data_IF_777690821087
#
_entry.id   IF_777690821087
#
_cell.length_a   1.000
_cell.length_b   1.000
_cell.length_c   1.000
_cell.angle_alpha   90.00
_cell.angle_beta   90.00
_cell.angle_gamma   90.00
#
_symmetry.space_group_name_H-M   'P 1'
#
loop_
_entity.id
_entity.type
_entity.pdbx_description
1 polymer ?
#
# COMPACT_ATOMS: atom_id res chain seq x y z
N UNK A 1 16.90 1.95 23.16
CA UNK A 1 16.33 0.89 22.23
C UNK A 1 14.66 1.46 21.34
N UNK A 2 14.45 1.38 20.49
CA UNK A 2 13.79 1.33 19.42
C UNK A 2 12.15 0.45 20.11
N UNK A 3 11.03 0.95 19.76
CA UNK A 3 9.90 0.16 19.87
C UNK A 3 9.77 -1.03 18.90
N UNK A 4 9.32 -2.15 19.43
CA UNK A 4 8.59 -3.01 18.21
C UNK A 4 7.14 -2.52 17.22
N UNK A 5 7.34 -3.39 16.35
CA UNK A 5 5.91 -3.05 15.43
C UNK A 5 5.13 -2.77 15.78
N UNK A 6 4.73 -3.47 16.78
CA UNK A 6 2.87 -3.85 17.55
C UNK A 6 2.92 -2.79 18.19
N UNK A 7 4.06 -2.49 19.52
CA UNK A 7 3.90 -1.75 20.00
C UNK A 7 4.09 0.02 19.34
N UNK A 8 4.77 0.41 18.62
CA UNK A 8 4.19 1.91 17.44
C UNK A 8 2.61 1.54 16.94
N UNK A 9 2.47 0.53 15.94
CA UNK A 9 1.20 0.36 15.70
C UNK A 9 0.15 0.76 16.68
N UNK A 10 0.06 -0.01 17.77
CA UNK A 10 -0.81 0.31 19.03
C UNK A 10 -0.30 1.99 19.27
N UNK A 11 0.37 2.40 19.98
CA UNK A 11 0.42 4.01 20.49
C UNK A 11 -0.22 4.58 19.19
N UNK A 12 0.45 5.13 18.20
CA UNK A 12 -0.23 5.63 16.57
C UNK A 12 -1.68 5.07 16.79
N UNK A 13 -2.04 3.96 16.80
CA UNK A 13 -4.03 4.11 16.52
C UNK A 13 -4.43 4.78 17.88
N UNK A 14 -3.94 4.31 19.09
CA UNK A 14 -4.29 5.26 20.50
C UNK A 14 -4.76 7.10 20.19
N UNK A 15 -3.76 7.31 19.69
CA UNK A 15 -3.82 8.90 19.72
C UNK A 15 -4.44 9.36 18.44
N UNK A 16 -5.36 8.65 17.37
CA UNK A 16 -5.63 9.45 16.47
C UNK A 16 -7.15 9.04 16.76
N UNK A 17 -7.90 9.68 15.83
CA UNK A 17 -9.67 9.66 16.03
C UNK A 17 -10.20 8.80 15.50
N UNK A 18 -11.50 8.16 16.18
CA UNK A 18 -12.24 7.25 15.67
C UNK A 18 -12.27 7.24 14.25
N UNK A 19 -12.08 5.70 13.62
CA UNK A 19 -12.50 5.98 12.02
C UNK A 19 -11.84 6.76 11.39
N UNK A 20 -10.64 7.16 11.88
CA UNK A 20 -9.80 8.34 10.81
C UNK A 20 -8.69 7.20 10.42
N UNK A 21 -7.91 6.60 10.80
CA UNK A 21 -6.79 6.19 10.38
C UNK A 21 -6.93 5.24 9.08
N UNK A 22 -5.80 5.48 8.25
CA UNK A 22 -5.50 4.44 7.07
C UNK A 22 -4.13 4.50 7.57
N UNK A 23 -4.25 2.60 7.12
CA UNK A 23 -2.92 2.23 7.29
C UNK A 23 -2.61 1.62 5.21
N UNK A 24 -1.28 1.86 5.37
CA UNK A 24 -0.49 1.44 4.07
C UNK A 24 0.00 0.12 4.63
N UNK A 25 0.32 -1.02 4.01
CA UNK A 25 1.05 -2.08 3.72
C UNK A 25 1.71 -1.93 2.44
N UNK A 26 2.83 -1.93 2.15
CA UNK A 26 3.73 -2.23 1.35
C UNK A 26 4.97 -2.91 1.31
N UNK A 27 4.42 -4.17 2.45
CA UNK A 27 5.13 -5.12 2.74
C UNK A 27 4.54 -6.11 3.45
N UNK A 28 5.62 -7.12 4.10
CA UNK A 28 4.42 -8.09 4.39
C UNK A 28 3.84 -8.17 5.32
N UNK A 29 2.78 -8.68 5.79
CA UNK A 29 1.48 -8.74 6.30
C UNK A 29 1.72 -8.98 8.01
N UNK A 30 3.14 -9.68 8.52
CA UNK A 30 3.10 -10.07 9.62
C UNK A 30 2.31 -8.81 11.07
N UNK A 31 3.05 -7.49 10.71
CA UNK A 31 3.07 -6.57 11.52
C UNK A 31 1.42 -6.50 11.61
N UNK A 32 0.79 -6.45 11.14
CA UNK A 32 -0.85 -6.44 10.77
C UNK A 32 -1.28 -7.31 11.60
N UNK A 33 -0.68 -8.49 11.45
CA UNK A 33 -1.66 -9.73 12.00
C UNK A 33 -1.47 -9.98 13.47
N UNK A 34 -0.28 -9.62 13.75
CA UNK A 34 0.50 -9.49 15.02
C UNK A 34 -0.24 -8.51 16.04
N UNK A 35 -0.82 -7.47 14.75
CA UNK A 35 -1.62 -6.33 15.79
C UNK A 35 -2.84 -6.98 16.48
N UNK A 36 -3.38 -7.45 15.34
CA UNK A 36 -4.85 -8.08 15.20
C UNK A 36 -4.97 -9.08 16.79
N UNK A 37 -3.39 -9.67 16.86
CA UNK A 37 -3.53 -10.51 17.97
C UNK A 37 -2.94 -10.29 19.26
N UNK A 38 -2.37 -8.92 19.33
CA UNK A 38 -2.27 -8.72 20.44
C UNK A 38 -3.43 -8.19 21.83
N UNK A 39 -3.05 -7.68 22.80
CA UNK A 39 -3.63 -7.81 23.93
C UNK A 39 -3.88 -6.06 24.19
N UNK A 40 -4.95 -6.39 24.93
CA UNK A 40 -4.91 -4.56 25.75
C UNK A 40 -3.44 -4.65 26.79
N UNK A 41 -3.29 -3.30 26.55
CA UNK A 41 -1.94 -2.81 27.44
C UNK A 41 -2.21 -1.56 27.66
N UNK A 42 -1.07 -1.00 28.51
CA UNK A 42 -0.49 0.03 29.03
C UNK A 42 -1.13 1.75 28.19
N UNK A 43 -1.03 1.09 26.59
CA UNK A 43 -1.38 2.22 25.39
C UNK A 43 -2.61 2.32 25.36
N UNK A 44 -3.29 0.95 25.07
CA UNK A 44 -4.93 1.12 25.01
C UNK A 44 -5.51 -0.30 25.82
N UNK A 45 -6.63 0.10 26.34
CA UNK A 45 -7.43 -1.11 27.09
C UNK A 45 -8.04 -2.14 26.07
N UNK A 46 -8.16 -1.35 24.90
CA UNK A 46 -8.58 -2.24 23.58
C UNK A 46 -7.79 -3.39 23.65
N UNK A 47 -8.10 -4.70 23.23
CA UNK A 47 -7.70 -5.65 22.20
C UNK A 47 -7.21 -4.91 20.81
N UNK A 48 -6.37 -5.81 19.88
CA UNK A 48 -5.48 -5.13 18.33
C UNK A 48 -6.47 -5.42 17.71
N UNK A 49 -7.68 -6.25 17.76
CA UNK A 49 -8.54 -6.26 17.15
C UNK A 49 -9.58 -5.57 16.84
N UNK A 50 -10.01 -4.83 18.54
CA UNK A 50 -11.09 -4.10 18.49
C UNK A 50 -10.55 -2.32 18.43
N UNK A 51 -9.15 -2.26 18.97
CA UNK A 51 -8.37 -0.78 18.35
C UNK A 51 -8.35 -0.56 17.04
N UNK A 52 -8.31 -1.67 16.11
CA UNK A 52 -8.40 -1.80 14.77
C UNK A 52 -9.64 -1.61 14.45
N UNK A 53 -10.48 -1.85 14.61
CA UNK A 53 -11.96 -1.93 14.09
C UNK A 53 -12.65 -0.39 14.83
N UNK A 54 -12.16 0.00 15.82
CA UNK A 54 -12.31 1.34 16.24
C UNK A 54 -11.69 2.54 15.69
N UNK A 55 -10.43 2.30 15.31
CA UNK A 55 -9.36 3.55 14.78
C UNK A 55 -9.38 3.49 13.84
N UNK A 56 -9.18 1.93 12.76
CA UNK A 56 -8.93 2.08 11.11
C UNK A 56 -10.06 2.83 10.56
N UNK A 57 -10.18 2.99 9.43
CA UNK A 57 -11.31 3.18 8.33
C UNK A 57 -11.01 2.66 7.49
N UNK A 58 -9.61 2.31 6.95
CA UNK A 58 -9.05 1.21 5.78
C UNK A 58 -7.96 0.58 5.45
N UNK A 59 -7.13 -0.32 5.42
CA UNK A 59 -5.78 -0.41 4.86
C UNK A 59 -5.88 -0.35 3.33
N UNK A 60 -5.12 0.01 2.33
CA UNK A 60 -4.23 0.06 1.58
C UNK A 60 -3.41 -0.64 1.70
N UNK A 61 -3.36 -2.39 0.50
CA UNK A 61 -2.57 -2.89 0.56
C UNK A 61 -1.89 -3.00 -0.61
N UNK A 62 -0.72 -2.98 -1.02
CA UNK A 62 0.55 -3.66 -2.22
C UNK A 62 0.66 -5.28 -2.06
N UNK A 63 -0.26 -5.37 -2.42
CA UNK A 63 -0.72 -6.98 -2.95
C UNK A 63 -1.40 -8.20 -4.46
N UNK A 64 -0.91 -9.01 -4.31
CA UNK A 64 -1.88 -9.81 -5.01
C UNK A 64 -1.67 -9.65 -6.25
N UNK A 65 -2.42 -10.46 -7.10
CA UNK A 65 -2.56 -9.79 -8.80
C UNK A 65 -4.14 -9.96 -9.18
N UNK A 66 -4.93 -9.51 -9.69
CA UNK A 66 -6.50 -9.43 -10.21
C UNK A 66 -6.74 -9.47 -11.19
N UNK A 67 -5.64 -9.40 -12.13
CA UNK A 67 -5.86 -10.13 -13.91
C UNK A 67 -4.22 -10.58 -13.93
N UNK A 68 -4.45 -11.36 -15.33
CA UNK A 68 -3.38 -12.29 -15.71
C UNK A 68 -2.07 -11.36 -15.96
N UNK A 69 -1.23 -11.63 -15.68
CA UNK A 69 0.50 -10.87 -16.27
C UNK A 69 0.80 -12.45 -17.42
N UNK A 70 1.07 -11.06 -18.45
CA UNK A 70 1.40 -11.67 -19.03
C UNK A 70 0.73 -13.27 -19.92
N UNK A 71 -0.53 -12.98 -19.85
CA UNK A 71 -1.18 -14.26 -20.03
C UNK A 71 -1.54 -15.36 -18.62
N UNK A 72 -0.74 -15.12 -17.54
CA UNK A 72 -0.54 -16.30 -16.93
C UNK A 72 -0.72 -15.93 -15.48
N UNK A 73 -1.60 -16.27 -14.78
CA UNK A 73 -1.83 -16.28 -12.85
C UNK A 73 -0.56 -15.86 -12.49
N UNK A 74 -0.35 -14.62 -11.46
CA UNK A 74 0.65 -14.19 -10.50
C UNK A 74 0.73 -14.68 -9.27
N UNK A 75 1.41 -14.87 -8.92
CA UNK A 75 2.03 -15.21 -7.78
C UNK A 75 2.80 -13.96 -7.19
N UNK A 76 2.23 -13.44 -6.41
CA UNK A 76 2.82 -11.79 -5.96
C UNK A 76 3.38 -11.94 -4.65
N UNK A 77 4.89 -11.29 -4.56
CA UNK A 77 5.73 -11.59 -3.53
C UNK A 77 5.73 -11.03 -2.16
N UNK A 78 4.78 -10.25 -1.76
CA UNK A 78 4.31 -9.53 -0.58
C UNK A 78 3.54 -10.47 0.13
N UNK A 79 2.78 -11.49 -0.68
CA UNK A 79 1.92 -12.30 -0.66
C UNK A 79 2.50 -13.84 -0.32
N UNK A 80 3.39 -14.35 -1.15
CA UNK A 80 3.94 -15.36 -1.41
C UNK A 80 5.03 -15.31 0.00
N UNK A 81 6.11 -14.45 -0.02
CA UNK A 81 6.82 -14.71 1.45
C UNK A 81 6.40 -14.33 2.63
N UNK A 82 4.95 -14.09 3.10
CA UNK A 82 4.17 -13.39 4.31
C UNK A 82 2.96 -14.70 3.99
N UNK A 83 3.13 -15.40 3.26
CA UNK A 83 1.68 -16.45 2.86
C UNK A 83 1.03 -16.73 4.17
N UNK A 84 0.97 -17.66 5.20
CA UNK A 84 0.53 -17.30 6.53
C UNK A 84 -0.25 -16.37 6.73
N UNK A 85 0.29 -15.23 7.15
CA UNK A 85 -0.17 -13.73 7.38
C UNK A 85 -0.91 -13.17 6.49
N UNK A 86 -0.41 -12.64 4.90
CA UNK A 86 -0.88 -12.66 3.58
C UNK A 86 -3.07 -13.34 4.28
N UNK A 87 -2.89 -14.33 4.45
CA UNK A 87 -4.09 -14.94 4.59
C UNK A 87 -5.14 -14.62 5.36
N UNK A 88 -4.29 -14.79 6.91
CA UNK A 88 -5.10 -14.04 7.80
C UNK A 88 -5.48 -13.17 7.97
N UNK A 89 -4.62 -11.66 7.17
CA UNK A 89 -5.25 -10.39 6.80
C UNK A 89 -5.62 -10.54 6.13
N UNK A 90 -5.88 -11.34 4.60
CA UNK A 90 -7.61 -11.25 4.23
C UNK A 90 -8.21 -12.13 4.72
N UNK A 91 -8.18 -12.21 5.74
CA UNK A 91 -9.66 -13.54 6.23
C UNK A 91 -10.20 -12.80 7.40
N UNK A 92 -9.14 -12.28 8.26
CA UNK A 92 -9.77 -11.41 9.81
C UNK A 92 -9.50 -10.64 9.83
N UNK A 93 -8.78 -9.50 8.85
CA UNK A 93 -9.01 -7.88 9.16
C UNK A 93 -10.36 -7.59 9.11
N UNK A 94 -10.72 -6.86 10.20
CA UNK A 94 -11.87 -6.09 10.70
C UNK A 94 -12.66 -4.94 9.65
N UNK A 95 -11.58 -4.21 8.88
CA UNK A 95 -12.39 -3.07 8.22
C UNK A 95 -11.92 -3.35 6.63
N UNK A 96 -11.98 -2.30 5.79
CA UNK A 96 -12.18 -2.38 4.50
C UNK A 96 -10.99 -2.70 4.01
N UNK A 97 -11.06 -3.83 3.12
CA UNK A 97 -9.40 -3.75 2.46
C UNK A 97 -9.18 -3.07 0.55
N UNK A 98 -8.49 -2.18 0.57
CA UNK A 98 -7.69 -1.95 -0.87
C UNK A 98 -6.98 -2.41 -1.09
N UNK A 99 -7.01 -3.53 -2.02
CA UNK A 99 -5.91 -3.96 -2.59
C UNK A 99 -5.35 -3.35 -4.24
N UNK A 100 -4.32 -2.95 -3.93
CA UNK A 100 -3.15 -2.22 -5.09
C UNK A 100 -2.29 -3.51 -5.37
N UNK A 101 -2.95 -4.30 -6.42
CA UNK A 101 -2.47 -5.32 -7.42
C UNK A 101 -1.45 -5.15 -8.13
N UNK A 102 -0.31 -6.16 -8.63
CA UNK A 102 0.88 -6.58 -9.10
C UNK A 102 0.56 -5.30 -10.62
N UNK A 103 -0.28 -5.67 -10.96
CA UNK A 103 -0.90 -4.87 -12.75
C UNK A 103 -0.79 -3.75 -12.19
N UNK A 104 -1.53 -3.20 -11.71
CA UNK A 104 -1.56 -1.32 -11.00
C UNK A 104 -0.21 -0.85 -10.97
N UNK A 105 0.96 -1.40 -10.35
CA UNK A 105 2.05 -0.69 -10.49
C UNK A 105 2.88 -0.70 -11.05
N UNK A 106 2.78 -2.18 -12.19
CA UNK A 106 3.24 -2.09 -13.33
C UNK A 106 2.87 -1.34 -14.57
N UNK A 107 1.73 -0.52 -14.85
CA UNK A 107 1.27 -0.33 -15.46
C UNK A 107 1.50 1.52 -15.27
N UNK A 108 1.88 1.82 -13.94
CA UNK A 108 2.39 3.20 -13.93
C UNK A 108 4.14 3.23 -13.71
N UNK A 109 4.97 2.93 -14.11
CA UNK A 109 6.03 2.71 -14.70
C UNK A 109 6.61 3.98 -14.33
N UNK A 110 7.54 4.70 -13.15
CA UNK A 110 7.91 5.55 -12.61
C UNK A 110 9.27 6.06 -13.80
N UNK A 111 9.00 7.60 -14.31
CA UNK A 111 9.86 7.78 -15.58
C UNK A 111 11.42 7.68 -15.15
N UNK A 112 12.43 7.48 -16.14
CA UNK A 112 14.00 7.64 -15.57
C UNK A 112 14.41 8.61 -15.35
N UNK A 113 13.76 9.51 -16.95
CA UNK A 113 13.71 11.01 -16.68
C UNK A 113 14.02 12.08 -15.81
N UNK A 114 12.70 11.56 -14.93
CA UNK A 114 12.65 12.05 -13.36
C UNK A 114 14.21 11.93 -12.68
N UNK A 115 14.57 10.85 -12.57
CA UNK A 115 15.27 10.40 -11.55
C UNK A 115 16.44 11.37 -11.85
N UNK A 116 16.48 11.50 -13.20
CA UNK A 116 17.92 11.99 -14.04
C UNK A 116 17.73 13.53 -13.65
N UNK A 117 16.65 14.16 -14.42
CA UNK A 117 16.58 16.06 -13.95
C UNK A 117 15.88 16.51 -12.73
N UNK A 118 14.97 15.88 -12.06
CA UNK A 118 14.14 16.18 -11.52
C UNK A 118 14.42 16.69 -9.56
N UNK A 119 15.31 16.01 -9.63
CA UNK A 119 15.94 15.66 -8.11
C UNK A 119 17.29 17.12 -7.96
N UNK A 120 17.59 17.39 -9.19
CA UNK A 120 18.87 18.51 -8.62
C UNK A 120 18.80 19.77 -7.95
N UNK A 121 17.76 19.40 -6.71
CA UNK A 121 17.60 20.82 -6.31
C UNK A 121 18.35 20.96 -5.02
N UNK A 122 19.06 19.95 -4.48
CA UNK A 122 20.37 19.79 -3.70
C UNK A 122 21.51 19.31 -4.61
N UNK A 123 22.83 19.84 -4.16
CA UNK A 123 24.07 18.64 -5.36
C UNK A 123 23.79 16.93 -4.67
N UNK A 124 23.54 16.55 -3.62
CA UNK A 124 23.29 15.36 -3.25
C UNK A 124 21.99 14.89 -2.40
N UNK A 125 21.20 14.11 -3.87
CA UNK A 125 19.78 13.99 -3.26
C UNK A 125 19.63 12.22 -2.98
N UNK A 126 19.53 11.98 -1.65
CA UNK A 126 19.78 10.95 -1.28
C UNK A 126 18.39 9.81 -2.11
N UNK A 127 17.48 10.03 -2.09
CA UNK A 127 16.41 9.58 -3.07
C UNK A 127 17.22 9.20 -4.88
N UNK A 128 17.93 9.61 -5.22
CA UNK A 128 18.39 9.63 -6.75
C UNK A 128 19.21 9.05 -6.10
N UNK A 129 20.27 9.59 -5.67
CA UNK A 129 21.55 8.83 -5.34
C UNK A 129 21.27 7.02 -5.01
N UNK A 130 20.44 7.22 -4.05
CA UNK A 130 20.22 5.67 -3.59
C UNK A 130 19.89 4.73 -4.64
N UNK A 131 18.38 5.58 -5.62
CA UNK A 131 18.10 4.54 -6.54
C UNK A 131 19.12 4.39 -7.60
N UNK A 132 19.83 5.64 -8.34
CA UNK A 132 21.00 5.00 -9.00
C UNK A 132 21.97 4.15 -8.44
N UNK A 133 22.25 4.03 -7.07
CA UNK A 133 23.30 2.62 -6.64
C UNK A 133 22.45 1.17 -6.40
N UNK A 134 21.04 1.28 -6.40
CA UNK A 134 20.45 0.22 -6.59
C UNK A 134 20.37 -0.45 -7.89
N UNK A 135 19.87 0.50 -9.33
CA UNK A 135 19.87 0.12 -10.55
C UNK A 135 19.95 1.70 -11.27
N UNK A 136 20.88 1.72 -11.96
CA UNK A 136 21.22 3.06 -12.57
C UNK A 136 19.88 3.09 -13.96
N UNK A 137 19.76 4.47 -14.27
CA UNK A 137 18.85 4.41 -15.47
C UNK A 137 19.77 4.08 -16.53
N UNK A 138 19.27 4.06 -18.13
CA UNK A 138 17.56 3.80 -18.21
C UNK A 138 16.93 2.71 -17.90
N UNK A 139 15.26 2.89 -17.04
CA UNK A 139 14.66 1.99 -17.13
C UNK A 139 13.63 2.92 -16.31
N UNK A 140 12.00 2.90 -16.96
CA UNK A 140 11.17 2.90 -15.89
C UNK A 140 10.79 2.17 -14.96
N UNK A 141 10.90 2.08 -13.83
CA UNK A 141 10.54 1.15 -12.82
C UNK A 141 9.15 0.92 -12.23
N UNK A 142 8.36 0.05 -11.91
CA UNK A 142 6.85 -0.29 -11.49
C UNK A 142 6.99 0.47 -10.46
N UNK A 143 5.79 1.09 -10.11
CA UNK A 143 5.67 1.90 -8.66
C UNK A 143 4.35 1.10 -7.62
N UNK A 144 4.96 -0.19 -7.93
CA UNK A 144 4.13 -1.06 -6.79
C UNK A 144 3.38 -0.34 -5.67
N UNK A 145 4.31 0.41 -4.69
CA UNK A 145 4.26 0.66 -3.18
C UNK A 145 3.54 2.32 -3.21
N UNK A 146 3.94 2.89 -4.17
CA UNK A 146 3.58 4.30 -4.10
C UNK A 146 1.86 4.18 -4.66
N UNK A 147 1.53 3.27 -5.50
CA UNK A 147 0.01 3.22 -5.99
C UNK A 147 -0.60 3.24 -4.68
N UNK A 148 -0.35 2.40 -3.82
CA UNK A 148 -1.52 2.45 -2.69
C UNK A 148 -1.08 3.29 -1.76
N UNK A 149 0.15 4.27 -1.74
CA UNK A 149 0.59 5.38 -1.21
C UNK A 149 -0.82 6.56 -1.87
N UNK A 150 -0.48 6.85 -2.97
CA UNK A 150 -1.91 7.24 -3.69
C UNK A 150 -2.65 7.16 -3.59
N UNK A 151 -3.15 5.99 -3.64
CA UNK A 151 -4.63 5.88 -3.50
C UNK A 151 -5.41 6.30 -1.76
N UNK A 152 -4.49 5.99 -0.84
CA UNK A 152 -4.37 6.23 0.91
C UNK A 152 -4.86 7.69 0.98
N UNK A 153 -4.04 8.32 0.50
CA UNK A 153 -3.83 9.80 0.45
C UNK A 153 -4.78 10.79 -0.07
N UNK A 154 -5.23 10.43 -1.48
CA UNK A 154 -6.26 10.96 -2.58
C UNK A 154 -7.09 9.95 -3.13
N UNK A 155 -8.14 9.69 -2.09
CA UNK A 155 -8.93 8.77 -2.70
C UNK A 155 -10.03 9.22 -3.61
N UNK A 156 -9.99 10.43 -3.59
CA UNK A 156 -11.34 10.83 -4.28
C UNK A 156 -11.15 11.86 -5.63
N UNK A 157 -9.46 11.67 -6.21
CA UNK A 157 -8.93 12.75 -6.88
C UNK A 157 -9.16 11.74 -8.77
N UNK A 158 -10.30 10.71 -8.92
CA UNK A 158 -10.41 10.00 -9.56
C UNK A 158 -8.75 9.56 -10.12
N UNK A 159 -7.94 9.42 -9.63
CA UNK A 159 -6.63 8.80 -9.72
C UNK A 159 -6.80 7.03 -9.79
N UNK A 160 -7.30 6.27 -9.63
CA UNK A 160 -7.96 4.78 -9.49
C UNK A 160 -9.06 4.90 -9.93
N UNK A 161 -9.69 4.11 -10.56
CA UNK A 161 -11.04 3.09 -10.43
C UNK A 161 -10.85 2.14 -8.98
N UNK A 162 -12.31 1.34 -8.76
CA UNK A 162 -12.37 0.31 -7.75
C UNK A 162 -13.51 -0.43 -8.27
N UNK A 163 -13.26 -1.71 -8.45
CA UNK A 163 -13.43 -3.25 -7.94
C UNK A 163 -14.95 -3.01 -7.53
N UNK A 164 -16.15 -3.77 -7.82
CA UNK A 164 -17.53 -4.32 -6.82
C UNK A 164 -16.69 -4.32 -5.99
N UNK A 165 -17.57 -4.64 -4.57
CA UNK A 165 -17.12 -5.14 -3.22
C UNK A 165 -16.85 -6.52 -3.36
N UNK A 166 -16.14 -7.22 -2.66
CA UNK A 166 -16.00 -8.64 -2.51
C UNK A 166 -15.08 -9.31 -1.57
N UNK A 167 -14.85 -10.17 -1.95
CA UNK A 167 -13.81 -10.89 -0.60
C UNK A 167 -12.77 -11.14 -1.24
N UNK A 168 -11.63 -11.37 -1.13
CA UNK A 168 -10.13 -11.66 -1.59
C UNK A 168 -9.73 -12.58 -1.08
N UNK A 169 -9.36 -13.86 -1.34
CA UNK A 169 -8.97 -15.15 -0.70
C UNK A 169 -7.31 -15.19 -1.19
N UNK A 170 -6.75 -16.03 -0.25
CA UNK A 170 -5.16 -16.34 -1.05
C UNK A 170 -4.94 -17.82 -0.43
N UNK A 171 -4.64 -18.51 -1.61
CA UNK A 171 -4.67 -19.94 -1.76
C UNK A 171 -3.43 -20.39 -1.42
N UNK A 172 -2.71 -21.76 -0.94
CA UNK A 172 -2.01 -22.27 -0.15
C UNK A 172 -0.66 -22.15 -1.00
N UNK A 173 -1.05 -21.46 -2.26
CA UNK A 173 0.30 -21.48 -3.33
C UNK A 173 0.83 -19.89 -3.22
N UNK A 174 0.02 -18.99 -2.64
CA UNK A 174 -0.30 -17.49 -2.43
C UNK A 174 -0.48 -16.87 -3.77
N UNK A 175 -1.61 -17.72 -4.62
CA UNK A 175 -2.10 -16.91 -5.89
C UNK A 175 -3.43 -16.16 -4.85
N UNK A 176 -3.77 -15.04 -5.38
CA UNK A 176 -4.57 -14.57 -5.16
C UNK A 176 -6.08 -14.36 -6.13
N UNK A 177 -7.28 -14.51 -5.25
CA UNK A 177 -8.50 -14.38 -6.14
C UNK A 177 -9.59 -13.74 -5.39
N UNK A 178 -10.39 -12.98 -6.49
CA UNK A 178 -11.45 -12.06 -5.98
C UNK A 178 -12.81 -12.60 -6.35
N UNK A 179 -13.47 -12.28 -5.66
CA UNK A 179 -15.09 -13.31 -5.98
C UNK A 179 -16.29 -11.55 -5.09
N UNK A 180 -16.75 -11.10 -6.38
CA UNK A 180 -17.44 -10.39 -6.03
C UNK A 180 -18.44 -10.65 -5.20
N UNK A 181 -19.31 -9.75 -4.37
CA UNK A 181 -20.45 -9.72 -3.06
C UNK A 181 -20.64 -8.38 -2.04
N UNK A 182 -21.83 -8.62 -2.44
CA UNK A 182 -22.36 -6.73 -1.33
C UNK A 182 -22.33 -6.83 0.23
N UNK A 183 -21.51 -8.02 0.79
CA UNK A 183 -21.43 -7.81 1.81
C UNK A 183 -19.54 -8.19 2.16
N UNK A 184 -18.57 -8.07 0.89
CA UNK A 184 -17.74 -8.06 1.16
C UNK A 184 -16.86 -6.89 1.29
N UNK A 185 -15.77 -6.95 1.96
CA UNK A 185 -15.19 -5.82 2.41
C UNK A 185 -13.92 -5.30 1.84
N UNK A 186 -13.43 -5.82 0.35
CA UNK A 186 -12.32 -5.86 0.09
C UNK A 186 -12.63 -5.42 -1.46
N UNK A 187 -11.31 -4.95 -2.08
CA UNK A 187 -11.99 -4.23 -3.14
C UNK A 187 -10.61 -4.14 -4.03
N UNK A 188 -10.47 -3.80 -5.19
CA UNK A 188 -9.17 -3.60 -5.56
C UNK A 188 -9.07 -2.59 -6.94
N UNK A 189 -7.88 -2.00 -7.00
CA UNK A 189 -7.72 -0.34 -7.48
C UNK A 189 -7.53 -1.19 -9.17
N UNK A 190 -8.53 0.34 -9.93
CA UNK A 190 -8.59 -0.13 -11.23
C UNK A 190 -8.04 0.92 -11.83
N UNK A 191 -7.32 0.30 -13.17
CA UNK A 191 -6.62 1.56 -14.01
C UNK A 191 -7.54 2.03 -15.75
N UNK A 192 -7.91 3.25 -15.90
CA UNK A 192 -7.82 3.06 -17.65
C UNK A 192 -6.56 3.33 -17.93
N UNK A 193 -6.58 3.88 -19.52
CA UNK A 193 -5.15 4.63 -19.72
C UNK A 193 -5.20 6.10 -19.38
N UNK A 194 -6.23 7.03 -19.69
CA UNK A 194 -5.74 7.87 -18.94
C UNK A 194 -5.40 8.27 -17.70
N UNK A 195 -6.31 7.16 -16.38
CA UNK A 195 -5.65 7.39 -15.53
C UNK A 195 -4.47 7.15 -15.25
N UNK A 196 -3.75 6.02 -16.02
CA UNK A 196 -2.43 5.69 -15.98
C UNK A 196 -1.27 6.91 -16.33
N UNK A 197 -1.94 7.28 -17.39
CA UNK A 197 -0.87 8.79 -17.52
C UNK A 197 -0.91 10.10 -16.07
N UNK A 198 -2.32 10.34 -15.42
CA UNK A 198 -2.35 10.87 -14.58
C UNK A 198 -1.93 10.85 -13.41
N UNK A 199 -1.94 9.51 -13.10
CA UNK A 199 -0.88 8.66 -12.16
C UNK A 199 0.53 8.88 -11.96
N UNK A 200 0.56 8.55 -13.24
CA UNK A 200 2.53 8.66 -13.49
C UNK A 200 2.87 9.98 -13.08
N UNK A 201 1.81 10.92 -13.91
CA UNK A 201 2.27 12.45 -13.83
C UNK A 201 2.33 13.08 -11.85
N UNK A 202 1.22 12.49 -11.34
CA UNK A 202 1.48 13.01 -9.90
C UNK A 202 2.29 12.32 -9.43
N UNK A 203 2.67 10.86 -9.54
CA UNK A 203 3.91 10.30 -8.68
C UNK A 203 5.21 11.15 -8.74
N UNK A 204 5.51 11.84 -10.57
CA UNK A 204 6.26 12.80 -10.55
C UNK A 204 6.66 13.85 -9.75
N UNK A 205 5.12 14.57 -9.88
CA UNK A 205 5.48 15.83 -9.07
C UNK A 205 5.15 15.60 -7.50
N UNK A 206 4.57 14.53 -7.19
CA UNK A 206 4.64 14.72 -5.20
C UNK A 206 6.38 14.27 -5.27
N UNK A 207 6.84 13.21 -5.89
CA UNK A 207 8.40 12.38 -5.34
C UNK A 207 9.03 13.92 -5.75
N UNK A 208 9.49 14.70 -6.88
CA UNK A 208 9.69 15.27 -6.94
C UNK A 208 9.78 17.20 -6.14
N UNK A 209 8.62 16.81 -5.42
CA UNK A 209 8.66 18.26 -4.99
C UNK A 209 9.48 18.99 -3.95
N UNK A 210 10.44 19.98 -4.09
CA UNK A 210 11.30 20.40 -3.13
C UNK A 210 10.93 20.80 -1.56
N UNK A 211 11.84 20.61 -0.67
CA UNK A 211 10.77 20.52 0.57
C UNK A 211 10.78 22.74 0.78
N UNK A 212 9.69 22.47 1.35
CA UNK A 212 8.82 23.61 1.46
C UNK A 212 9.50 24.36 2.56
N UNK A 213 10.21 25.59 2.39
CA UNK A 213 11.40 26.05 3.25
C UNK A 213 10.22 26.50 4.85
N UNK A 214 10.30 26.07 5.83
CA UNK A 214 10.07 26.02 6.78
C UNK A 214 9.91 26.98 7.17
N UNK A 215 8.42 28.12 6.80
CA UNK A 215 8.68 29.07 7.81
C UNK A 215 8.97 29.02 9.41
N UNK A 216 10.60 29.72 9.51
CA UNK A 216 10.86 29.85 10.56
C UNK A 216 10.02 30.66 11.62
#
# INVERSE_FOLDING_TARGET
DAADAVTVLRRALAAEADGSVVIVQVGFSTNLVNLLKSGADDISPLAGRELVLRKVRLVSVMAGAFTLINGQPHHEYNVVEDLVAAQTLAREWPTEIVYSGFEIGLAVPYPAVSIEQDYAYVPHHPLSESYVLYEPPPHNRPTWDLTSVLYAVFPDRGYFGLSPQGTVSVNEKGLTTFVAGANGQHRYLTLTADQQVRVTEALVQLCTEPPQQVRR
#
